data_IF_760207992294
#
_entry.id   IF_760207992294
#
_cell.length_a   1.000
_cell.length_b   1.000
_cell.length_c   1.000
_cell.angle_alpha   90.00
_cell.angle_beta   90.00
_cell.angle_gamma   90.00
#
_symmetry.space_group_name_H-M   'P 1'
#
loop_
_entity.id
_entity.type
_entity.pdbx_description
1 polymer ?
#
# COMPACT_ATOMS: atom_id res chain seq x y z
N UNK A 1 -15.19 2.64 11.30
CA UNK A 1 -15.05 1.69 12.06
C UNK A 1 -16.89 0.61 11.63
N UNK A 2 -16.96 -0.71 11.12
CA UNK A 2 -17.53 -1.59 10.79
C UNK A 2 -17.39 -2.83 12.04
N UNK A 3 -18.60 -2.92 12.41
CA UNK A 3 -18.83 -4.26 13.46
C UNK A 3 -19.78 -5.20 12.45
N UNK A 4 -18.98 -6.40 11.89
CA UNK A 4 -19.62 -7.98 11.12
C UNK A 4 -20.03 -8.94 12.54
N UNK A 5 -20.41 -8.58 13.44
CA UNK A 5 -21.08 -9.59 14.24
C UNK A 5 -20.10 -9.79 15.29
N UNK A 6 -19.43 -9.03 16.05
CA UNK A 6 -18.23 -8.44 17.06
C UNK A 6 -17.06 -8.59 16.65
N UNK A 7 -16.81 -9.05 15.36
CA UNK A 7 -15.34 -8.62 14.35
C UNK A 7 -15.13 -7.44 13.91
N UNK A 8 -15.06 -6.60 14.34
CA UNK A 8 -14.33 -4.53 14.22
C UNK A 8 -13.37 -4.73 13.22
N UNK A 9 -13.64 -4.01 12.01
CA UNK A 9 -12.55 -3.64 10.76
C UNK A 9 -12.73 -1.62 10.87
N UNK A 10 -11.75 -1.45 11.11
CA UNK A 10 -10.99 -0.15 10.81
C UNK A 10 -11.15 -0.04 9.15
N UNK A 11 -11.29 1.21 8.96
CA UNK A 11 -11.51 1.49 7.68
C UNK A 11 -10.61 2.65 7.64
N UNK A 12 -9.44 2.79 6.89
CA UNK A 12 -8.51 3.43 6.44
C UNK A 12 -8.61 4.08 5.20
N UNK A 13 -8.99 5.19 4.93
CA UNK A 13 -8.88 6.34 3.53
C UNK A 13 -7.22 5.61 3.20
N UNK A 14 -6.60 5.28 2.40
CA UNK A 14 -5.46 5.30 2.27
C UNK A 14 -5.37 5.20 0.03
N UNK A 15 -5.19 6.74 -0.25
CA UNK A 15 -5.49 7.36 -1.66
C UNK A 15 -4.46 7.13 -2.10
N UNK A 16 -3.74 7.22 -3.56
CA UNK A 16 -2.96 6.80 -3.97
C UNK A 16 -2.88 6.16 -5.81
N UNK A 17 -3.99 4.49 -5.04
CA UNK A 17 -3.50 4.21 -6.26
C UNK A 17 -5.04 4.41 -6.87
N UNK A 18 -6.32 5.26 -6.08
CA UNK A 18 -7.22 5.91 -6.97
C UNK A 18 -7.67 6.87 -6.13
N UNK A 19 -8.35 7.68 -5.81
CA UNK A 19 -8.72 9.13 -4.69
C UNK A 19 -9.62 8.24 -3.77
N UNK A 20 -10.69 7.38 -3.92
CA UNK A 20 -10.95 6.22 -3.12
C UNK A 20 -10.53 5.06 -2.51
N UNK A 21 -9.48 4.92 -2.78
CA UNK A 21 -8.87 3.88 -2.69
C UNK A 21 -8.87 3.67 -0.08
N UNK A 22 -9.34 2.63 -0.23
CA UNK A 22 -8.86 1.80 1.17
C UNK A 22 -8.51 0.96 1.38
N UNK A 23 -8.25 0.95 2.90
CA UNK A 23 -7.53 -0.59 3.69
C UNK A 23 -8.58 -0.76 4.74
N UNK A 24 -8.44 -2.02 4.86
CA UNK A 24 -9.28 -2.71 6.06
C UNK A 24 -8.48 -3.31 7.41
N UNK A 25 -7.89 -2.60 8.29
CA UNK A 25 -7.50 -3.13 9.00
C UNK A 25 -8.64 -4.06 10.45
N UNK A 26 -8.26 -5.28 10.34
CA UNK A 26 -8.47 -5.80 11.97
C UNK A 26 -7.89 -6.10 12.98
N UNK A 27 -7.66 -5.53 14.35
CA UNK A 27 -6.79 -5.48 14.90
C UNK A 27 -6.63 -6.54 15.51
N UNK A 28 -7.66 -6.87 16.01
CA UNK A 28 -7.70 -8.36 16.60
C UNK A 28 -6.94 -9.43 16.70
N UNK A 29 -6.56 -9.82 14.89
CA UNK A 29 -6.13 -10.83 14.36
C UNK A 29 -4.81 -10.67 13.22
N UNK A 30 -4.73 -9.24 13.62
CA UNK A 30 -3.22 -8.15 12.77
C UNK A 30 -3.68 -8.54 11.45
N UNK A 31 -5.12 -8.50 10.90
CA UNK A 31 -4.76 -8.64 9.14
C UNK A 31 -5.18 -7.70 8.78
N UNK A 32 -4.17 -6.91 7.70
CA UNK A 32 -4.72 -5.73 7.10
C UNK A 32 -5.13 -6.02 5.29
N UNK A 33 -6.45 -5.80 5.08
CA UNK A 33 -6.62 -5.99 3.55
C UNK A 33 -6.02 -4.64 3.15
N UNK A 34 -5.06 -4.65 2.07
CA UNK A 34 -4.32 -3.53 1.29
C UNK A 34 -4.85 -3.16 -0.10
N UNK A 35 -5.81 -3.62 -0.83
CA UNK A 35 -6.01 -3.94 -1.83
C UNK A 35 -4.94 -3.83 -3.01
N UNK A 36 -5.16 -2.53 -3.93
CA UNK A 36 -4.07 -2.70 -4.83
C UNK A 36 -3.21 -1.38 -4.38
N UNK A 37 -2.52 -1.01 -2.82
CA UNK A 37 -1.39 -0.37 -2.59
C UNK A 37 -0.44 -1.04 -2.23
N UNK A 38 -0.64 -2.40 -1.87
CA UNK A 38 0.69 -3.17 -1.52
C UNK A 38 -0.07 -4.46 -2.03
N UNK A 39 1.04 -5.44 -3.23
CA UNK A 39 1.08 -6.57 -3.32
C UNK A 39 2.47 -6.68 -4.21
N UNK A 40 3.05 -8.00 -4.30
CA UNK A 40 4.25 -8.22 -5.36
C UNK A 40 3.83 -8.13 -6.62
N UNK A 41 5.08 -7.78 -7.12
CA UNK A 41 4.33 -7.05 -8.76
C UNK A 41 4.54 -5.78 -9.25
N UNK A 42 4.30 -5.68 -9.96
CA UNK A 42 4.01 -4.24 -10.41
C UNK A 42 3.51 -3.19 -9.95
N UNK A 43 3.50 -2.24 -9.40
CA UNK A 43 2.35 -1.20 -9.18
C UNK A 43 2.49 -0.17 -9.87
N UNK A 44 0.88 -0.22 -10.46
CA UNK A 44 0.61 0.51 -11.43
C UNK A 44 -0.01 2.27 -10.40
N UNK A 45 1.22 3.09 -11.03
CA UNK A 45 0.93 4.84 -10.20
C UNK A 45 0.97 5.46 -11.35
N UNK A 46 0.79 5.42 -12.55
CA UNK A 46 0.90 6.22 -13.57
C UNK A 46 -0.03 6.73 -14.61
N UNK A 47 -1.39 5.86 -14.07
CA UNK A 47 -2.60 6.81 -14.08
C UNK A 47 -2.93 8.16 -14.03
N UNK A 48 -4.20 8.92 -14.81
CA UNK A 48 -4.49 10.41 -14.43
C UNK A 48 -4.98 10.64 -12.84
N UNK A 49 -5.52 9.58 -12.49
CA UNK A 49 -6.53 8.77 -11.19
C UNK A 49 -5.23 8.64 -10.25
N UNK A 50 -3.90 8.59 -10.16
CA UNK A 50 -3.13 7.81 -8.93
C UNK A 50 -2.80 9.32 -8.83
N UNK A 51 -1.91 9.10 -7.72
CA UNK A 51 -1.24 10.32 -6.92
C UNK A 51 0.06 9.61 -5.99
N UNK A 52 1.23 9.97 -6.57
CA UNK A 52 2.09 9.30 -5.93
C UNK A 52 2.93 9.35 -4.35
N UNK A 53 2.11 10.96 -4.24
CA UNK A 53 2.18 12.12 -3.03
C UNK A 53 1.31 10.99 -1.86
N UNK A 54 0.20 10.80 -2.45
CA UNK A 54 -1.04 10.35 -1.45
C UNK A 54 -0.56 8.49 -1.31
N UNK A 55 -0.04 8.31 -1.82
CA UNK A 55 0.63 6.94 -2.36
C UNK A 55 1.79 6.66 -0.83
N UNK A 56 2.77 7.37 -1.03
CA UNK A 56 3.31 7.58 -0.19
C UNK A 56 2.63 7.64 1.44
N UNK A 57 2.02 8.64 1.41
CA UNK A 57 1.19 8.97 3.28
C UNK A 57 0.71 8.11 3.32
N UNK A 58 -0.45 7.28 2.01
CA UNK A 58 -1.08 6.23 2.80
C UNK A 58 -0.26 4.77 3.07
N UNK A 59 1.15 4.97 2.69
CA UNK A 59 2.32 3.58 3.49
C UNK A 59 2.14 4.29 4.32
N UNK A 60 3.22 4.88 4.92
CA UNK A 60 3.13 5.45 5.88
C UNK A 60 2.10 5.18 7.15
N UNK A 61 0.52 5.67 7.21
CA UNK A 61 0.16 5.44 7.98
C UNK A 61 -0.51 3.55 8.62
N UNK A 62 -0.10 2.96 6.99
CA UNK A 62 -0.35 1.64 7.04
C UNK A 62 0.68 0.71 8.03
N UNK A 63 2.18 1.09 7.80
CA UNK A 63 3.45 0.66 7.90
C UNK A 63 3.58 0.84 9.38
N UNK A 64 3.07 1.46 10.25
CA UNK A 64 3.41 1.54 11.61
C UNK A 64 2.31 0.63 12.51
N UNK A 65 1.51 0.32 11.51
CA UNK A 65 0.40 -0.91 12.72
C UNK A 65 1.19 -2.46 12.44
N UNK A 66 0.68 -3.17 13.56
CA UNK A 66 1.68 -4.30 13.85
C UNK A 66 0.80 -5.29 13.39
N UNK A 67 0.76 -5.57 11.85
CA UNK A 67 0.29 -6.74 11.08
C UNK A 67 0.98 -7.99 11.02
N UNK A 68 0.42 -8.63 11.20
CA UNK A 68 0.32 -10.08 11.22
C UNK A 68 0.28 -10.65 9.94
N UNK A 69 -0.58 -10.73 9.11
CA UNK A 69 -1.01 -10.76 7.79
C UNK A 69 -1.03 -9.93 6.93
N UNK A 70 -0.73 -9.94 5.48
CA UNK A 70 -1.44 -9.22 4.75
C UNK A 70 -1.92 -9.88 3.67
N UNK A 71 -3.11 -9.14 3.11
CA UNK A 71 -4.05 -9.77 2.15
C UNK A 71 -3.99 -8.32 0.82
N UNK A 72 -2.92 -8.68 0.05
CA UNK A 72 -3.64 -7.84 -1.55
C UNK A 72 -4.81 -8.12 -2.69
N UNK A 73 -5.25 -7.76 -3.20
CA UNK A 73 -6.13 -7.42 -4.18
C UNK A 73 -5.68 -8.51 -5.19
N UNK A 74 -4.26 -9.00 -5.41
CA UNK A 74 -3.50 -9.35 -6.86
C UNK A 74 -2.53 -10.12 -6.49
N UNK A 75 -2.39 -10.98 -7.12
CA UNK A 75 -0.83 -11.96 -7.27
C UNK A 75 -0.84 -13.30 -6.16
N UNK A 76 -0.16 -12.86 -4.79
CA UNK A 76 0.04 -14.26 -3.56
C UNK A 76 -0.34 -13.72 -2.61
N UNK A 77 -0.76 -14.96 -2.28
CA UNK A 77 -0.51 -14.52 -0.41
C UNK A 77 0.93 -14.95 0.19
N UNK A 78 1.54 -15.43 -0.58
CA UNK A 78 2.69 -15.54 0.26
C UNK A 78 3.46 -14.20 0.39
N UNK A 79 3.18 -13.24 1.00
CA UNK A 79 3.88 -11.41 1.58
C UNK A 79 3.87 -11.40 2.92
N UNK A 80 4.59 -11.20 2.94
CA UNK A 80 5.14 -10.62 4.40
C UNK A 80 4.88 -9.31 5.12
N UNK A 81 4.66 -9.16 6.25
CA UNK A 81 4.47 -7.79 6.60
C UNK A 81 5.35 -6.87 6.46
N UNK A 82 6.73 -7.40 6.57
CA UNK A 82 7.80 -6.47 6.40
C UNK A 82 7.67 -5.91 5.11
N UNK A 83 6.91 -5.81 3.90
CA UNK A 83 6.60 -5.61 2.81
C UNK A 83 6.16 -4.33 2.71
N UNK A 84 5.77 -3.86 4.06
CA UNK A 84 4.55 -2.42 4.19
C UNK A 84 5.81 -1.69 4.35
N UNK A 85 6.57 -1.75 5.46
CA UNK A 85 8.34 -0.81 6.04
C UNK A 85 9.10 -0.97 4.61
N UNK A 86 9.15 -2.11 3.89
CA UNK A 86 9.99 -1.44 2.33
C UNK A 86 9.21 -1.12 1.60
N UNK A 87 8.09 -1.10 0.85
CA UNK A 87 7.71 -0.15 0.15
C UNK A 87 7.34 1.20 0.38
N UNK A 88 7.36 1.58 1.88
CA UNK A 88 7.65 2.68 2.34
C UNK A 88 8.66 3.35 2.56
N UNK A 89 9.83 2.34 2.47
CA UNK A 89 11.10 3.09 2.48
C UNK A 89 11.74 3.34 1.20
N UNK A 90 11.11 2.69 0.20
CA UNK A 90 11.10 3.11 -1.47
C UNK A 90 11.01 3.90 -2.08
N UNK A 91 9.43 4.59 -1.35
CA UNK A 91 9.03 5.73 -1.78
C UNK A 91 9.22 6.84 -1.32
N UNK A 92 9.69 6.89 0.01
CA UNK A 92 10.61 8.02 0.54
C UNK A 92 11.72 8.35 -0.21
N UNK A 93 12.56 7.34 -0.54
CA UNK A 93 13.56 7.31 -1.13
C UNK A 93 13.39 7.89 -2.40
N UNK A 94 12.71 7.46 -3.63
CA UNK A 94 11.80 7.98 -4.54
C UNK A 94 11.47 9.80 -4.89
N UNK A 95 11.12 10.13 -3.05
CA UNK A 95 10.56 11.14 -2.69
C UNK A 95 11.75 12.46 -2.56
N UNK A 96 12.87 11.56 -1.77
CA UNK A 96 14.15 12.40 -1.71
C UNK A 96 15.07 12.77 -2.76
N UNK A 97 14.65 11.28 -3.84
CA UNK A 97 15.44 11.87 -5.12
C UNK A 97 14.69 12.88 -6.33
N UNK A 98 13.42 12.66 -5.68
CA UNK A 98 12.20 14.03 -6.45
C UNK A 98 12.12 13.03 -7.63
N UNK A 99 11.53 11.87 -7.78
CA UNK A 99 11.55 11.02 -8.55
C UNK A 99 9.88 10.71 -8.45
N UNK A 100 9.59 10.85 -7.14
CA UNK A 100 8.16 10.41 -6.78
C UNK A 100 6.88 11.46 -7.35
N UNK A 101 6.77 11.49 -8.56
CA UNK A 101 6.02 12.18 -9.42
C UNK A 101 5.46 11.07 -10.85
N UNK A 102 4.53 11.39 -11.84
CA UNK A 102 3.90 10.35 -12.62
C UNK A 102 4.83 10.98 -13.96
N UNK A 103 5.53 9.61 -14.65
CA UNK A 103 6.02 9.81 -16.01
C UNK A 103 7.61 9.94 -15.54
N UNK A 104 8.11 9.36 -14.45
CA UNK A 104 9.41 9.26 -13.76
C UNK A 104 9.60 7.79 -14.24
N UNK A 105 8.78 6.83 -14.33
CA UNK A 105 9.44 5.63 -14.95
C UNK A 105 8.90 4.36 -14.21
N UNK A 106 9.82 2.88 -14.26
CA UNK A 106 9.32 1.96 -13.40
C UNK A 106 10.63 2.03 -12.55
N UNK A 107 10.18 1.05 -11.13
CA UNK A 107 11.56 1.40 -10.07
C UNK A 107 11.06 -0.36 -9.38
N UNK A 108 12.36 -1.03 -9.93
CA UNK A 108 11.86 -2.45 -9.31
C UNK A 108 13.07 -2.75 -8.15
N UNK A 109 12.02 -3.59 -7.29
CA UNK A 109 12.71 -4.07 -6.18
C UNK A 109 12.89 -5.62 -6.17
N UNK A 110 13.36 -6.02 -6.95
CA UNK A 110 13.05 -7.65 -7.09
C UNK A 110 11.77 -8.39 -7.29
N UNK A 111 11.26 -8.49 -6.06
CA UNK A 111 9.89 -9.34 -6.02
C UNK A 111 8.76 -8.17 -6.23
N UNK A 112 8.75 -6.87 -6.19
CA UNK A 112 7.71 -5.79 -6.18
C UNK A 112 8.49 -4.87 -7.49
N UNK A 113 7.52 -3.97 -8.18
CA UNK A 113 8.15 -2.62 -8.77
C UNK A 113 6.59 -1.42 -8.87
N UNK A 114 7.20 -0.48 -9.05
CA UNK A 114 6.15 0.78 -9.47
C UNK A 114 6.68 1.43 -10.45
N UNK A 115 5.33 1.49 -11.30
CA UNK A 115 5.60 2.56 -12.50
C UNK A 115 5.17 3.93 -12.14
N UNK A 116 5.62 5.01 -12.24
CA UNK A 116 5.27 6.44 -12.00
C UNK A 116 4.93 7.22 -12.77
#
# INVERSE_FOLDING_TARGET
MIDIGGRVIEILHTPGHSPGHMCFWEKERGYLFTGDLVYKDTLFAYYPSTDPEAYLESLEKISVLPVKQVFPAHHSLDIQPEILTRMRDAFRQLKADGKLHHGSGTFDYEDWSVWL
#
